data_IF_398743048311
#
_entry.id   IF_398743048311
#
_cell.length_a   1.000
_cell.length_b   1.000
_cell.length_c   1.000
_cell.angle_alpha   90.00
_cell.angle_beta   90.00
_cell.angle_gamma   90.00
#
_symmetry.space_group_name_H-M   'P 1'
#
loop_
_entity.id
_entity.type
_entity.pdbx_description
1 polymer ?
#
# COMPACT_ATOMS: atom_id res chain seq x y z
N UNK A 1 -11.22 -4.89 -15.99
CA UNK A 1 -11.23 -4.07 -15.17
C UNK A 1 -12.87 -4.09 -15.52
N UNK A 2 -13.64 -3.09 -16.71
CA UNK A 2 -14.45 -3.07 -17.16
C UNK A 2 -15.41 -4.30 -16.57
N UNK A 3 -15.62 -5.50 -16.57
CA UNK A 3 -16.43 -6.07 -16.10
C UNK A 3 -16.56 -5.88 -14.31
N UNK A 4 -16.08 -5.81 -13.67
CA UNK A 4 -15.87 -5.68 -12.21
C UNK A 4 -16.38 -4.27 -11.78
N UNK A 5 -16.53 -3.42 -13.18
CA UNK A 5 -16.87 -1.91 -12.25
C UNK A 5 -18.43 -2.14 -12.26
N UNK A 6 -19.15 -2.66 -13.88
CA UNK A 6 -20.50 -2.53 -14.26
C UNK A 6 -21.03 -3.39 -13.47
N UNK A 7 -20.49 -4.65 -12.49
CA UNK A 7 -20.84 -5.36 -11.37
C UNK A 7 -21.13 -4.59 -9.97
N UNK A 8 -20.33 -3.28 -9.88
CA UNK A 8 -20.69 -2.68 -8.69
C UNK A 8 -21.67 -2.22 -8.64
N UNK A 9 -21.79 -1.91 -7.39
CA UNK A 9 -23.35 -1.11 -6.68
C UNK A 9 -22.97 0.55 -6.54
N UNK A 10 -21.28 1.10 -7.22
CA UNK A 10 -21.25 2.46 -7.17
C UNK A 10 -21.55 3.02 -8.33
N UNK A 11 -21.80 4.29 -8.16
CA UNK A 11 -21.89 5.49 -9.21
C UNK A 11 -20.92 5.67 -9.65
N UNK A 12 -20.77 5.44 -11.08
CA UNK A 12 -19.96 6.00 -12.12
C UNK A 12 -20.30 7.13 -12.51
N UNK A 13 -19.09 8.41 -12.74
CA UNK A 13 -19.29 9.54 -13.31
C UNK A 13 -18.01 9.25 -14.61
N UNK A 14 -18.27 9.31 -14.98
CA UNK A 14 -17.06 10.14 -16.32
C UNK A 14 -17.24 11.24 -16.97
N UNK A 15 -15.53 12.30 -16.83
CA UNK A 15 -15.30 12.79 -16.99
C UNK A 15 -14.64 13.40 -18.45
N UNK A 16 -15.09 14.26 -19.59
CA UNK A 16 -14.22 14.30 -20.20
C UNK A 16 -12.90 15.87 -19.50
N UNK A 17 -12.03 15.10 -19.77
CA UNK A 17 -10.49 15.35 -19.72
C UNK A 17 -10.18 16.61 -20.38
N UNK A 18 -9.24 17.43 -21.05
CA UNK A 18 -8.47 18.30 -21.70
C UNK A 18 -7.23 17.29 -21.70
N UNK A 19 -7.12 16.84 -23.22
CA UNK A 19 -5.27 16.79 -23.34
C UNK A 19 -4.87 17.95 -23.42
N UNK A 20 -3.10 17.66 -23.29
CA UNK A 20 -2.62 18.65 -24.44
C UNK A 20 -1.32 19.83 -23.98
N UNK A 21 -1.30 19.53 -22.37
CA UNK A 21 -0.27 20.43 -21.57
C UNK A 21 0.11 18.95 -20.79
N UNK A 22 1.42 18.95 -20.62
CA UNK A 22 2.19 18.26 -19.16
C UNK A 22 0.78 18.45 -17.97
N UNK A 23 0.63 17.52 -17.34
CA UNK A 23 0.13 17.20 -15.98
C UNK A 23 -1.19 18.06 -15.83
N UNK A 24 -1.94 17.87 -17.25
CA UNK A 24 -3.62 18.76 -17.56
C UNK A 24 -4.47 18.09 -16.51
N UNK A 25 -3.82 16.63 -16.71
CA UNK A 25 -5.18 15.52 -16.04
C UNK A 25 -4.99 15.40 -14.58
N UNK A 26 -3.93 15.98 -14.24
CA UNK A 26 -3.37 15.91 -12.56
C UNK A 26 -4.14 16.99 -12.23
N UNK A 27 -3.79 18.37 -13.04
CA UNK A 27 -4.66 19.98 -12.31
C UNK A 27 -6.16 19.41 -12.58
N UNK A 28 -6.94 19.18 -13.67
CA UNK A 28 -8.23 18.71 -13.72
C UNK A 28 -8.73 17.83 -12.38
N UNK A 29 -8.05 16.81 -12.18
CA UNK A 29 -8.28 16.12 -11.11
C UNK A 29 -8.20 16.65 -9.55
N UNK A 30 -7.39 17.31 -9.26
CA UNK A 30 -7.24 17.51 -7.97
C UNK A 30 -8.08 18.89 -7.52
N UNK A 31 -8.30 19.55 -8.81
CA UNK A 31 -9.78 20.81 -8.61
C UNK A 31 -10.77 20.25 -8.42
N UNK A 32 -10.68 18.82 -9.30
CA UNK A 32 -12.59 18.46 -9.07
C UNK A 32 -12.74 18.17 -7.64
N UNK A 33 -11.19 17.03 -7.36
CA UNK A 33 -11.74 16.65 -5.80
C UNK A 33 -11.53 17.78 -4.80
N UNK A 34 -11.01 19.39 -5.43
CA UNK A 34 -11.43 20.36 -4.51
C UNK A 34 -12.63 20.39 -4.21
N UNK A 35 -13.45 20.96 -5.59
CA UNK A 35 -14.69 20.73 -5.40
C UNK A 35 -15.56 20.18 -4.78
N UNK A 36 -15.30 18.54 -4.95
CA UNK A 36 -15.84 17.28 -4.01
C UNK A 36 -15.99 17.68 -2.31
N UNK A 37 -14.80 17.84 -1.80
CA UNK A 37 -14.32 18.38 -0.47
C UNK A 37 -15.28 19.42 0.01
N UNK A 38 -15.24 20.20 -1.23
CA UNK A 38 -15.87 21.72 -0.30
C UNK A 38 -17.86 21.14 -0.32
N UNK A 39 -17.87 20.03 -1.03
CA UNK A 39 -19.73 19.40 -1.10
C UNK A 39 -19.50 18.70 0.15
N UNK A 40 -18.71 18.38 0.79
CA UNK A 40 -19.05 17.05 1.32
C UNK A 40 -17.66 16.76 2.40
N UNK A 41 -17.36 17.64 3.11
CA UNK A 41 -15.63 17.87 3.79
C UNK A 41 -15.26 16.45 4.44
N UNK A 42 -16.06 15.54 5.33
CA UNK A 42 -16.65 14.61 5.82
C UNK A 42 -16.26 13.27 5.68
N UNK A 43 -16.64 13.05 3.83
CA UNK A 43 -16.50 11.85 3.40
C UNK A 43 -14.63 11.80 2.89
N UNK A 44 -14.77 10.19 3.06
CA UNK A 44 -13.22 9.99 2.39
C UNK A 44 -13.20 9.97 1.26
N UNK A 45 -12.13 10.37 0.71
CA UNK A 45 -11.09 10.46 -0.71
C UNK A 45 -10.36 9.77 -1.01
N UNK A 46 -10.19 9.14 -2.11
CA UNK A 46 -9.34 8.50 -2.68
C UNK A 46 -9.21 8.70 -4.02
N UNK A 47 -7.73 8.80 -3.83
CA UNK A 47 -6.97 9.03 -5.77
C UNK A 47 -6.14 7.78 -6.07
N UNK A 48 -7.14 7.01 -7.44
CA UNK A 48 -6.48 5.89 -7.22
C UNK A 48 -5.54 6.32 -8.70
N UNK A 49 -4.32 5.51 -8.18
CA UNK A 49 -2.81 6.57 -9.31
C UNK A 49 -1.74 5.68 -8.95
N UNK A 50 -1.05 5.29 -9.45
CA UNK A 50 0.33 4.70 -9.60
C UNK A 50 1.49 5.93 -9.52
N UNK A 51 1.15 7.24 -9.49
CA UNK A 51 1.95 8.36 -9.81
C UNK A 51 1.71 9.16 -8.04
N UNK A 52 3.33 8.80 -7.83
CA UNK A 52 3.08 9.44 -6.49
C UNK A 52 3.44 10.98 -6.13
N UNK A 53 3.19 11.89 -7.60
CA UNK A 53 2.95 13.28 -7.36
C UNK A 53 1.38 13.99 -6.66
N UNK A 54 0.94 12.74 -6.36
CA UNK A 54 -0.61 13.19 -5.97
C UNK A 54 -0.38 12.75 -4.08
N UNK A 55 0.70 12.14 -4.02
CA UNK A 55 0.50 12.50 -2.25
C UNK A 55 1.37 13.92 -1.92
N UNK A 56 1.51 15.03 -3.05
CA UNK A 56 1.60 16.42 -2.51
C UNK A 56 0.10 16.76 -1.73
N UNK A 57 -1.35 16.74 -3.16
CA UNK A 57 -2.47 16.65 -2.76
C UNK A 57 -3.24 16.39 -1.81
N UNK A 58 -2.36 14.86 -1.26
CA UNK A 58 -2.94 13.97 -0.24
C UNK A 58 -2.46 14.73 1.54
N UNK A 59 -1.32 15.32 1.39
CA UNK A 59 -0.75 15.60 2.34
C UNK A 59 -1.71 17.42 2.60
N UNK A 60 -1.50 17.95 1.73
CA UNK A 60 -2.16 19.70 1.59
C UNK A 60 -3.54 19.63 2.55
N UNK A 61 -4.26 17.91 2.43
CA UNK A 61 -5.92 18.23 2.49
C UNK A 61 -5.79 17.51 4.21
N UNK A 62 -4.73 16.29 4.50
CA UNK A 62 -4.59 15.79 5.56
C UNK A 62 -3.97 17.19 6.63
N UNK A 63 -3.36 17.88 6.17
CA UNK A 63 -2.80 19.14 6.99
C UNK A 63 -3.98 20.21 7.14
N UNK A 64 -5.43 20.08 6.71
CA UNK A 64 -6.71 20.26 7.21
C UNK A 64 -7.70 19.49 7.81
N UNK A 65 -7.63 18.26 8.45
CA UNK A 65 -8.19 17.32 8.81
C UNK A 65 -8.90 16.97 7.78
N UNK A 66 -8.52 16.44 6.66
CA UNK A 66 -9.54 16.17 5.37
C UNK A 66 -8.95 14.71 4.76
N UNK A 67 -10.02 13.80 4.46
CA UNK A 67 -8.92 12.21 4.55
C UNK A 67 -9.12 12.46 3.20
N UNK A 68 -7.58 12.46 2.49
CA UNK A 68 -7.35 12.17 1.27
C UNK A 68 -6.38 11.12 1.28
N UNK A 69 -6.56 10.01 0.69
CA UNK A 69 -5.53 8.85 0.58
C UNK A 69 -5.16 8.24 -1.36
N UNK A 70 -4.14 8.36 -1.30
CA UNK A 70 -3.68 7.85 -2.70
C UNK A 70 -3.66 6.19 -2.35
N UNK A 71 -4.17 5.14 -3.68
CA UNK A 71 -4.31 4.13 -3.48
C UNK A 71 -3.50 3.28 -4.85
N UNK A 72 -3.19 2.85 -4.91
CA UNK A 72 -2.67 2.39 -6.40
C UNK A 72 -3.39 0.90 -7.11
N UNK A 73 -4.25 0.70 -6.45
CA UNK A 73 -5.47 0.00 -7.06
C UNK A 73 -6.96 -0.09 -6.45
N UNK A 74 -7.91 0.13 -7.54
CA UNK A 74 -9.40 0.28 -6.66
C UNK A 74 -9.93 -0.94 -5.17
N UNK A 75 -8.33 -2.17 -5.45
CA UNK A 75 -8.29 -3.40 -4.28
C UNK A 75 -8.66 -2.50 -2.97
N UNK A 76 -8.52 -0.60 -2.62
CA UNK A 76 -8.79 -0.10 -1.10
C UNK A 76 -7.87 -1.01 -0.33
N UNK A 77 -6.76 -1.71 -0.72
CA UNK A 77 -5.80 -1.79 0.25
C UNK A 77 -4.88 -0.88 0.60
N UNK A 78 -5.25 0.33 2.03
CA UNK A 78 -4.71 0.79 2.24
C UNK A 78 -2.97 0.73 2.76
N UNK A 79 -1.75 0.92 1.95
CA UNK A 79 -0.63 0.55 1.98
C UNK A 79 -0.43 0.66 3.75
N UNK A 80 -0.74 1.64 4.57
CA UNK A 80 -0.15 2.02 5.85
C UNK A 80 -1.36 0.80 6.60
N UNK A 81 -2.47 0.53 6.30
CA UNK A 81 -2.94 -0.40 7.31
C UNK A 81 -2.75 -2.13 6.86
N UNK A 82 -2.45 -2.37 5.78
CA UNK A 82 -1.69 -3.50 5.09
C UNK A 82 0.15 -3.37 6.21
N UNK A 83 0.36 -2.72 6.18
CA UNK A 83 1.60 -2.31 6.66
C UNK A 83 1.53 -2.87 8.43
N UNK A 84 0.23 -2.31 8.59
CA UNK A 84 0.30 -2.29 9.96
C UNK A 84 -0.57 -3.70 10.39
N UNK A 85 -0.92 -4.28 9.74
CA UNK A 85 -1.43 -5.39 9.62
C UNK A 85 -0.60 -6.74 9.97
N UNK A 86 0.17 -6.06 8.95
CA UNK A 86 1.36 -7.25 8.65
C UNK A 86 2.77 -7.42 10.05
N UNK A 87 3.04 -5.78 10.24
CA UNK A 87 3.53 -6.02 11.52
C UNK A 87 2.84 -6.61 12.71
N UNK A 88 1.86 -6.70 13.17
CA UNK A 88 1.30 -7.11 13.82
C UNK A 88 1.16 -8.50 13.76
N UNK A 89 0.83 -9.14 12.38
CA UNK A 89 1.37 -10.91 12.19
C UNK A 89 2.80 -11.45 12.61
N UNK A 90 3.57 -10.75 12.19
CA UNK A 90 5.04 -10.72 12.41
C UNK A 90 5.34 -11.17 13.66
N UNK A 91 4.69 -10.11 14.65
CA UNK A 91 5.11 -9.87 16.12
C UNK A 91 4.25 -10.81 17.05
N UNK A 92 3.20 -11.30 16.14
CA UNK A 92 2.51 -12.92 16.90
C UNK A 92 3.52 -14.10 16.71
N UNK A 93 4.39 -13.99 15.75
CA UNK A 93 5.27 -15.52 15.46
C UNK A 93 6.62 -15.10 15.87
N UNK A 94 7.10 -13.61 15.99
CA UNK A 94 8.68 -13.33 16.28
C UNK A 94 8.38 -12.75 17.43
N UNK A 95 9.08 -13.43 18.62
CA UNK A 95 8.68 -12.40 19.95
C UNK A 95 9.78 -11.53 20.01
N UNK A 96 10.91 -11.30 19.61
CA UNK A 96 11.64 -9.92 19.70
C UNK A 96 11.20 -9.48 18.39
N UNK A 97 10.83 -7.92 19.31
CA UNK A 97 9.90 -6.71 18.77
C UNK A 97 11.47 -6.31 17.66
N UNK A 98 12.63 -5.70 18.04
CA UNK A 98 14.08 -5.76 16.62
C UNK A 98 14.00 -6.33 15.83
N UNK A 99 13.38 -7.62 16.27
CA UNK A 99 13.50 -8.64 14.87
C UNK A 99 12.64 -8.57 14.36
N UNK A 100 11.22 -8.77 14.53
CA UNK A 100 9.91 -8.61 14.04
C UNK A 100 9.75 -7.32 13.22
N UNK A 101 10.41 -6.17 13.96
CA UNK A 101 10.36 -4.94 12.77
C UNK A 101 11.38 -5.12 11.70
N UNK A 102 12.38 -6.00 11.81
CA UNK A 102 13.07 -5.94 10.78
C UNK A 102 12.42 -7.07 10.11
N UNK A 103 12.14 -8.23 10.11
CA UNK A 103 11.52 -8.86 9.46
C UNK A 103 10.55 -8.36 8.54
N UNK A 104 9.17 -7.60 9.46
CA UNK A 104 8.19 -7.21 8.76
C UNK A 104 8.73 -6.10 7.39
N UNK A 105 10.10 -5.08 7.98
CA UNK A 105 10.85 -4.34 6.49
C UNK A 105 11.00 -5.10 4.94
N UNK A 106 11.85 -6.48 5.50
CA UNK A 106 12.14 -7.57 4.44
C UNK A 106 10.66 -8.30 3.86
N UNK A 107 9.82 -8.19 4.26
CA UNK A 107 8.40 -8.93 3.67
C UNK A 107 8.07 -7.93 2.39
N UNK A 108 8.07 -6.28 3.70
CA UNK A 108 7.38 -5.26 2.59
C UNK A 108 8.58 -5.17 1.07
N UNK A 109 9.74 -5.00 1.63
CA UNK A 109 10.52 -4.98 0.48
C UNK A 109 10.80 -5.98 -1.02
N UNK A 110 10.22 -7.12 -0.50
CA UNK A 110 10.39 -8.49 -1.48
C UNK A 110 9.43 -8.63 -2.14
N UNK A 111 9.33 -9.06 -3.15
CA UNK A 111 8.06 -9.27 -3.60
C UNK A 111 8.03 -11.16 -3.89
N UNK A 112 8.59 -12.37 -3.91
CA UNK A 112 8.87 -13.24 -4.14
C UNK A 112 9.39 -14.24 -2.93
N UNK A 113 9.13 -15.30 -2.08
CA UNK A 113 9.42 -15.84 -1.36
C UNK A 113 10.81 -16.09 -1.27
N UNK A 114 11.63 -16.59 -2.05
CA UNK A 114 12.95 -16.57 -2.37
C UNK A 114 13.67 -15.49 -2.14
N UNK A 115 13.28 -14.36 -2.23
CA UNK A 115 13.62 -13.06 -2.40
C UNK A 115 13.65 -12.43 -0.39
N UNK A 116 12.44 -12.74 0.13
CA UNK A 116 12.49 -12.81 1.30
C UNK A 116 13.41 -13.72 2.26
N UNK A 117 13.51 -15.06 1.80
CA UNK A 117 13.97 -16.23 2.44
C UNK A 117 15.78 -15.69 2.20
N UNK A 118 16.33 -15.11 1.34
CA UNK A 118 17.74 -14.90 0.51
C UNK A 118 18.03 -13.45 1.89
N UNK A 119 17.04 -12.43 1.78
CA UNK A 119 17.74 -11.30 2.89
C UNK A 119 17.49 -11.55 4.18
N UNK A 120 16.31 -12.36 4.90
CA UNK A 120 17.19 -13.19 6.03
C UNK A 120 17.87 -13.68 6.17
N UNK A 121 18.58 -14.60 5.61
CA UNK A 121 20.17 -15.35 5.72
C UNK A 121 20.94 -14.29 5.51
N UNK A 122 20.75 -13.05 4.58
CA UNK A 122 21.57 -12.43 4.83
C UNK A 122 21.90 -11.11 6.19
N UNK A 123 20.51 -10.84 6.53
CA UNK A 123 20.07 -9.68 7.60
C UNK A 123 20.33 -10.47 8.89
N UNK A 124 20.55 -11.60 9.22
CA UNK A 124 20.76 -12.66 10.27
C UNK A 124 21.19 -13.63 10.04
N UNK A 125 22.88 -13.14 9.55
CA UNK A 125 24.01 -14.26 9.54
C UNK A 125 24.37 -14.56 10.88
N UNK A 126 24.02 -15.94 10.95
CA UNK A 126 24.32 -16.97 12.55
C UNK A 126 25.79 -17.61 11.78
N UNK A 127 26.43 -18.30 13.08
CA UNK A 127 27.43 -19.57 12.40
C UNK A 127 26.91 -20.52 11.76
N UNK A 128 25.46 -20.79 12.08
CA UNK A 128 24.63 -21.67 12.04
C UNK A 128 23.41 -21.87 11.00
N UNK A 129 23.09 -20.72 10.25
CA UNK A 129 22.18 -20.27 9.85
C UNK A 129 20.85 -20.75 10.00
N UNK A 130 20.67 -21.00 11.57
CA UNK A 130 19.72 -21.23 12.37
C UNK A 130 18.56 -20.48 12.79
N UNK A 131 19.40 -19.62 13.01
CA UNK A 131 18.24 -18.14 12.94
C UNK A 131 17.10 -17.79 12.45
N UNK A 132 17.92 -17.87 10.71
CA UNK A 132 17.14 -16.94 9.63
C UNK A 132 16.38 -18.10 9.05
N UNK A 133 16.68 -19.28 9.50
CA UNK A 133 15.97 -20.54 8.90
C UNK A 133 14.27 -20.79 9.73
N UNK A 134 14.73 -20.51 11.17
CA UNK A 134 13.56 -20.73 12.23
C UNK A 134 12.57 -19.74 11.46
N UNK A 135 13.05 -18.30 11.79
CA UNK A 135 12.35 -16.97 11.38
C UNK A 135 11.64 -17.31 9.86
N UNK A 136 12.38 -18.09 9.16
CA UNK A 136 11.71 -18.61 7.64
C UNK A 136 10.45 -19.08 7.96
N UNK A 137 10.37 -20.45 8.80
CA UNK A 137 9.39 -21.10 8.93
C UNK A 137 8.81 -20.36 10.08
N UNK A 138 8.46 -19.63 10.87
CA UNK A 138 7.53 -18.93 11.42
C UNK A 138 6.62 -18.05 10.63
N UNK A 139 7.47 -17.23 9.94
CA UNK A 139 6.58 -16.30 8.82
C UNK A 139 5.55 -17.16 7.77
N UNK A 140 6.14 -18.42 7.28
CA UNK A 140 6.45 -19.15 6.31
C UNK A 140 4.80 -18.87 6.21
N UNK A 141 3.50 -19.18 6.85
CA UNK A 141 2.10 -18.93 6.80
C UNK A 141 1.25 -17.58 6.56
N UNK A 142 2.45 -16.49 6.87
CA UNK A 142 2.37 -15.06 6.31
C UNK A 142 2.43 -14.28 4.47
N UNK A 143 3.48 -15.92 4.14
CA UNK A 143 3.87 -15.22 2.72
C UNK A 143 2.93 -15.88 1.57
N UNK A 144 1.80 -16.57 2.02
CA UNK A 144 0.53 -16.70 1.06
C UNK A 144 0.45 -16.40 -0.38
N UNK A 145 0.66 -15.12 -0.29
CA UNK A 145 0.06 -14.59 -1.40
C UNK A 145 1.21 -13.94 -1.87
N UNK A 146 2.11 -14.17 -1.59
CA UNK A 146 3.61 -13.60 -2.15
C UNK A 146 3.93 -14.14 -3.55
N UNK A 147 4.18 -13.92 -4.53
CA UNK A 147 4.57 -14.63 -5.73
C UNK A 147 5.58 -15.58 -5.50
N UNK A 148 5.19 -16.64 -6.21
CA UNK A 148 6.28 -18.02 -5.94
C UNK A 148 7.49 -18.48 -7.27
N UNK A 149 8.52 -18.54 -6.92
CA UNK A 149 9.50 -19.52 -7.59
C UNK A 149 9.79 -20.11 -6.61
#
# INVERSE_FOLDING_TARGET
MHRKINSCKAQFNLTEVKTGKANALDFQLVTYLGYLIAMAPKHNYFIVSQDKGFKSACQFWKERDINVSLVSDLTGRDEDQVETQLANDVRAVVKDKAVADKVTRIILKYKTKQGINNALVREFQSQDNKKASELYKAIKPLLKDKKGK
#
